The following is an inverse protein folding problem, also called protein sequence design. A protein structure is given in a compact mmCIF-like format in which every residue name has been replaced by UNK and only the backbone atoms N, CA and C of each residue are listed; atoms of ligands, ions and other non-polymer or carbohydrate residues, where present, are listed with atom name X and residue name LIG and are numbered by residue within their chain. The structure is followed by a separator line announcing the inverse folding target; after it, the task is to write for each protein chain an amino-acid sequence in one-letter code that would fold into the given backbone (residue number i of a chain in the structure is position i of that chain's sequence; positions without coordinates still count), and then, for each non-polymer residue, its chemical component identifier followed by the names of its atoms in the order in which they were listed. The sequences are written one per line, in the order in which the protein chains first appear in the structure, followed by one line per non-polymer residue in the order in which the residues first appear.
data_IF_720412076134
#
_entry.id   IF_720412076134
#
_cell.length_a   1.000
_cell.length_b   1.000
_cell.length_c   1.000
_cell.angle_alpha   90.00
_cell.angle_beta   90.00
_cell.angle_gamma   90.00
#
_symmetry.space_group_name_H-M   'P 1'
#
loop_
_entity.id
_entity.type
_entity.pdbx_description
1 polymer ?
#
# COMPACT_ATOMS: atom_id res chain seq x y z
N UNK A 1 -22.01 4.24 3.28
CA UNK A 1 -20.46 3.61 3.06
C UNK A 1 -20.48 2.56 1.93
N UNK A 2 -19.35 2.77 0.79
CA UNK A 2 -20.17 1.64 -0.50
C UNK A 2 -18.44 0.68 -0.55
N UNK A 3 -18.41 -0.71 -0.07
CA UNK A 3 -17.47 -1.52 -0.75
C UNK A 3 -17.18 -1.62 -2.33
N UNK A 4 -16.36 -2.01 -2.94
CA UNK A 4 -15.93 -2.38 -4.16
C UNK A 4 -15.37 -4.09 -4.09
N UNK A 5 -15.57 -5.06 -4.39
CA UNK A 5 -15.08 -5.93 -4.47
C UNK A 5 -13.89 -6.10 -5.44
N UNK A 6 -12.54 -5.86 -5.02
CA UNK A 6 -11.42 -5.72 -6.06
C UNK A 6 -11.42 -5.76 -7.22
N UNK A 7 -11.58 -4.30 -7.78
CA UNK A 7 -11.47 -4.21 -9.42
C UNK A 7 -9.38 -4.23 -9.78
N UNK A 8 -9.62 -5.11 -10.99
CA UNK A 8 -8.85 -5.49 -11.76
C UNK A 8 -7.95 -4.72 -12.68
N UNK A 9 -9.12 -3.48 -12.69
CA UNK A 9 -8.80 -2.48 -13.79
C UNK A 9 -8.70 -0.90 -13.02
N UNK A 10 -8.79 -0.58 -11.73
CA UNK A 10 -8.84 0.67 -10.97
C UNK A 10 -7.26 1.22 -11.41
N UNK A 11 -6.87 2.22 -11.35
CA UNK A 11 -5.22 2.94 -10.85
C UNK A 11 -5.27 2.50 -9.48
N UNK A 12 -6.25 1.78 -8.40
CA UNK A 12 -5.92 1.43 -7.80
C UNK A 12 -4.67 0.80 -7.35
N UNK A 13 -4.19 0.97 -7.08
CA UNK A 13 -2.32 0.31 -7.61
C UNK A 13 -2.26 -0.42 -6.40
N UNK A 14 -2.78 -1.43 -6.08
CA UNK A 14 -2.63 -2.66 -4.52
C UNK A 14 -3.00 -3.81 -4.99
N UNK A 15 -2.96 -4.83 -5.68
CA UNK A 15 -3.88 -5.98 -5.19
C UNK A 15 -3.32 -6.11 -3.71
N UNK A 16 -4.84 -6.55 -2.72
CA UNK A 16 -4.78 -6.83 -1.87
C UNK A 16 -6.00 -8.19 -2.02
N UNK A 17 -5.37 -9.22 -0.85
CA UNK A 17 -6.14 -10.51 -0.66
C UNK A 17 -7.60 -9.72 0.42
N UNK A 18 -7.77 -8.48 0.64
CA UNK A 18 -8.43 -8.07 1.30
C UNK A 18 -9.98 -8.25 -0.06
N UNK A 19 -11.05 -8.79 0.66
CA UNK A 19 -12.50 -8.88 -0.04
C UNK A 19 -12.99 -7.01 0.10
N UNK A 20 -12.80 -6.64 1.13
CA UNK A 20 -13.03 -5.04 1.28
C UNK A 20 -12.26 -3.68 1.09
N UNK A 21 -11.98 -2.96 0.48
CA UNK A 21 -10.66 -1.80 0.64
C UNK A 21 -11.74 -0.77 0.91
N UNK A 22 -11.10 0.13 2.03
CA UNK A 22 -11.73 1.22 2.36
C UNK A 22 -11.64 2.42 1.16
N UNK A 23 -12.47 3.10 1.20
CA UNK A 23 -13.09 4.32 -0.10
C UNK A 23 -12.80 5.50 0.68
N UNK A 24 -12.15 5.34 2.09
CA UNK A 24 -11.78 6.94 3.19
C UNK A 24 -10.16 7.18 2.25
N UNK A 25 -10.01 8.71 2.20
CA UNK A 25 -9.11 9.36 1.97
C UNK A 25 -7.96 8.62 0.52
N UNK A 26 -9.24 8.44 -0.44
CA UNK A 26 -8.72 8.40 -1.79
C UNK A 26 -8.94 9.45 -2.82
N UNK A 27 -7.66 10.35 -2.24
CA UNK A 27 -7.45 11.36 -2.80
C UNK A 27 -6.61 11.08 -4.16
N UNK A 28 -7.42 10.61 -5.07
CA UNK A 28 -6.79 10.55 -6.27
C UNK A 28 -6.91 12.08 -7.13
N UNK A 29 -6.58 12.74 -7.31
CA UNK A 29 -6.59 14.30 -7.69
C UNK A 29 -6.26 13.73 -9.35
N UNK A 30 -7.29 13.93 -10.78
CA UNK A 30 -7.14 13.80 -12.14
C UNK A 30 -5.59 13.78 -12.82
N UNK A 31 -4.72 14.63 -12.26
CA UNK A 31 -3.08 14.83 -12.33
C UNK A 31 -3.17 13.60 -11.91
N UNK A 32 -3.01 12.74 -10.84
CA UNK A 32 -2.46 11.46 -10.16
C UNK A 32 -2.24 10.17 -10.92
N UNK A 33 -3.29 10.31 -11.95
CA UNK A 33 -4.00 9.42 -12.93
C UNK A 33 -3.13 9.22 -13.39
N UNK A 34 -2.76 10.82 -14.09
CA UNK A 34 -1.94 10.34 -15.19
C UNK A 34 -0.18 9.85 -14.77
N UNK A 35 0.06 10.68 -14.10
CA UNK A 35 1.38 9.98 -13.33
C UNK A 35 1.74 8.93 -12.74
N UNK A 36 0.70 7.88 -12.27
CA UNK A 36 0.70 6.57 -11.55
C UNK A 36 -0.12 5.53 -12.63
N UNK A 37 -0.04 5.99 -13.75
CA UNK A 37 0.05 4.72 -14.99
C UNK A 37 1.16 3.88 -14.62
N UNK A 38 0.62 2.52 -14.43
CA UNK A 38 1.39 1.42 -14.02
C UNK A 38 2.51 1.36 -15.70
N UNK A 39 1.91 0.90 -16.71
CA UNK A 39 3.30 0.98 -17.92
C UNK A 39 4.27 2.31 -17.59
N UNK A 40 3.83 3.47 -17.62
CA UNK A 40 4.66 4.62 -17.45
C UNK A 40 5.98 4.17 -16.30
N UNK A 41 5.20 3.80 -14.97
CA UNK A 41 6.14 3.52 -14.00
C UNK A 41 7.46 2.60 -14.29
N UNK A 42 6.46 1.10 -14.99
CA UNK A 42 7.08 0.26 -15.41
C UNK A 42 8.57 0.12 -16.04
N UNK A 43 8.19 1.37 -16.93
CA UNK A 43 9.33 2.19 -18.01
C UNK A 43 10.49 3.08 -17.48
N UNK A 44 10.40 3.68 -15.95
CA UNK A 44 11.05 4.45 -15.48
C UNK A 44 12.52 4.32 -14.90
N UNK A 45 13.26 4.74 -14.97
CA UNK A 45 14.85 4.20 -14.24
C UNK A 45 14.81 3.88 -12.86
N UNK A 46 14.92 2.39 -12.47
CA UNK A 46 15.37 2.37 -11.01
C UNK A 46 16.27 2.52 -10.41
N UNK A 47 15.81 3.72 -9.21
CA UNK A 47 16.77 3.70 -8.47
C UNK A 47 17.31 2.84 -7.65
N UNK A 48 18.92 2.28 -7.17
CA UNK A 48 19.89 1.54 -6.90
C UNK A 48 20.06 1.92 -5.45
N UNK A 49 19.43 2.05 -4.26
CA UNK A 49 19.07 2.52 -2.96
C UNK A 49 18.30 1.86 -2.44
N UNK A 50 18.58 1.59 -0.70
CA UNK A 50 17.41 0.71 -0.15
C UNK A 50 16.16 0.77 -0.60
N UNK A 51 15.47 -0.12 -0.62
CA UNK A 51 13.84 -0.78 -0.56
C UNK A 51 13.13 0.26 0.26
N UNK A 52 12.30 0.59 -0.14
CA UNK A 52 10.99 1.07 0.99
C UNK A 52 10.14 0.16 1.32
N UNK A 53 9.90 0.22 2.92
CA UNK A 53 9.12 -1.10 3.33
C UNK A 53 7.50 -0.28 2.88
N UNK A 54 6.75 -1.62 2.53
CA UNK A 54 5.28 -1.11 2.51
C UNK A 54 4.02 -1.49 4.15
N UNK A 55 3.59 -0.68 4.32
CA UNK A 55 2.75 -1.17 5.34
C UNK A 55 1.38 -1.28 5.02
N UNK A 56 0.55 -1.24 5.99
CA UNK A 56 -0.91 -1.64 6.03
C UNK A 56 -1.56 -0.55 6.85
N UNK A 57 -2.47 0.20 5.76
CA UNK A 57 -3.33 1.32 6.30
C UNK A 57 -4.93 1.18 5.74
N UNK A 58 -6.06 0.81 6.96
CA UNK A 58 -7.26 0.83 6.40
C UNK A 58 -7.44 -0.30 5.38
N UNK A 59 -6.94 -1.66 5.72
CA UNK A 59 -7.11 -2.19 4.54
C UNK A 59 -6.11 -2.09 2.91
N UNK A 60 -4.94 -1.07 3.35
CA UNK A 60 -4.47 -1.05 1.75
C UNK A 60 -2.76 -0.81 2.54
N UNK A 61 -2.19 -1.52 1.11
CA UNK A 61 -1.12 -1.29 1.30
C UNK A 61 -0.74 0.18 1.20
N UNK A 62 0.28 0.42 1.56
CA UNK A 62 0.88 1.74 0.72
C UNK A 62 2.39 1.59 1.53
N UNK A 63 3.04 3.21 0.62
CA UNK A 63 4.30 3.01 1.06
C UNK A 63 4.46 4.70 1.36
N UNK A 64 5.54 5.15 2.26
CA UNK A 64 5.33 6.46 2.41
C UNK A 64 6.79 6.85 1.75
N UNK A 65 6.69 7.92 1.26
CA UNK A 65 7.35 9.39 0.72
C UNK A 65 8.40 9.69 1.49
N UNK A 66 9.92 9.06 1.55
CA UNK A 66 10.58 9.40 1.50
C UNK A 66 11.02 11.04 1.72
N UNK A 67 10.67 11.55 0.83
CA UNK A 67 11.05 13.27 0.23
C UNK A 67 9.97 14.02 0.91
N UNK A 68 8.68 13.78 0.50
CA UNK A 68 7.81 14.42 0.72
C UNK A 68 6.58 14.42 2.05
N UNK A 69 6.57 13.45 2.59
CA UNK A 69 6.04 12.73 4.07
C UNK A 69 4.24 12.69 3.31
N UNK A 70 4.25 12.51 1.73
CA UNK A 70 3.44 11.90 1.35
C UNK A 70 3.04 10.31 1.56
N UNK A 71 2.15 9.71 1.22
CA UNK A 71 2.32 7.88 1.19
C UNK A 71 1.20 7.61 -0.61
N UNK A 72 2.07 6.47 -1.28
CA UNK A 72 0.95 6.00 -2.46
C UNK A 72 0.59 4.47 -1.78
N UNK A 73 -0.48 4.08 -2.98
CA UNK A 73 -0.41 2.89 -3.04
C UNK A 73 0.74 1.90 -3.27
N UNK A 74 1.09 0.92 -2.68
CA UNK A 74 2.05 -0.37 -3.04
C UNK A 74 2.04 -1.05 -4.16
N UNK A 75 1.86 -0.64 -5.14
CA UNK A 75 2.06 -1.41 -6.96
C UNK A 75 2.58 -2.95 -6.29
N UNK A 76 2.06 -3.95 -7.07
CA UNK A 76 2.37 -5.44 -6.81
C UNK A 76 3.72 -5.71 -7.58
N UNK A 77 4.18 -4.50 -8.48
CA UNK A 77 5.40 -5.06 -9.09
C UNK A 77 6.76 -4.33 -7.87
N UNK A 78 6.13 -4.31 -7.27
CA UNK A 78 7.34 -4.11 -6.03
C UNK A 78 8.34 -2.49 -6.31
N UNK A 79 7.44 -1.58 -6.82
CA UNK A 79 7.78 -0.25 -7.31
C UNK A 79 7.24 0.67 -6.88
N UNK A 80 7.57 2.08 -6.44
CA UNK A 80 7.54 3.24 -6.27
C UNK A 80 7.29 4.33 -6.68
N UNK A 81 6.12 5.14 -6.63
CA UNK A 81 6.23 6.39 -8.01
C UNK A 81 5.39 7.07 -6.96
N UNK A 82 6.10 8.27 -6.42
CA UNK A 82 5.29 9.72 -5.78
C UNK A 82 4.87 10.43 -6.37
N UNK A 83 3.23 10.58 -6.69
CA UNK A 83 2.61 11.81 -7.46
C UNK A 83 2.57 12.82 -7.00
N UNK A 84 2.72 13.24 -5.53
CA UNK A 84 2.94 14.74 -5.34
C UNK A 84 4.13 14.90 -5.53
N UNK A 85 5.96 14.77 -5.46
CA UNK A 85 7.25 14.91 -5.90
C UNK A 85 7.19 14.84 -6.58
N UNK A 86 6.63 13.69 -7.69
CA UNK A 86 7.97 13.13 -8.75
C UNK A 86 8.78 12.39 -8.52
N UNK A 87 9.06 12.45 -6.98
CA UNK A 87 10.41 11.65 -6.78
C UNK A 87 11.41 12.19 -6.73
N UNK A 88 11.82 14.03 -7.04
CA UNK A 88 12.75 14.71 -7.36
C UNK A 88 13.62 14.34 -6.80
N UNK A 89 13.63 13.99 -5.19
CA UNK A 89 14.91 13.73 -4.23
C UNK A 89 15.92 12.59 -5.34
N UNK A 90 15.67 11.64 -6.41
CA UNK A 90 15.75 10.89 -6.81
C UNK A 90 15.93 10.98 -8.20
N UNK A 91 15.27 12.35 -8.74
CA UNK A 91 15.53 12.98 -10.26
C UNK A 91 14.43 12.44 -10.94
N UNK A 92 13.19 11.78 -10.21
CA UNK A 92 12.31 11.02 -11.08
C UNK A 92 12.20 9.64 -11.20
N UNK A 93 13.08 9.13 -10.80
CA UNK A 93 13.60 7.54 -10.84
C UNK A 93 12.60 7.16 -10.06
N UNK A 94 12.33 5.71 -9.77
CA UNK A 94 11.67 4.67 -9.01
C UNK A 94 11.98 3.65 -8.32
N UNK A 95 11.59 3.91 -6.93
CA UNK A 95 12.30 3.03 -5.66
C UNK A 95 11.50 1.77 -5.63
N UNK A 96 12.44 0.30 -5.50
CA UNK A 96 12.33 -0.68 -4.98
C UNK A 96 11.27 -0.76 -3.77
N UNK A 97 10.43 -1.28 -3.76
CA UNK A 97 9.18 -1.94 -2.61
C UNK A 97 9.65 -3.67 -2.30
N UNK A 98 9.86 -3.68 -0.83
CA UNK A 98 9.53 -4.70 0.08
C UNK A 98 8.38 -5.14 0.49
N UNK A 99 7.14 -5.91 -0.14
CA UNK A 99 6.36 -6.34 0.65
C UNK A 99 6.82 -7.43 1.75
N UNK A 100 5.71 -7.50 2.43
CA UNK A 100 5.45 -8.82 2.97
C UNK A 100 5.78 -10.00 2.83
N UNK A 101 6.79 -10.83 3.15
CA UNK A 101 6.76 -12.42 2.62
C UNK A 101 5.39 -13.15 2.86
N UNK A 102 4.32 -12.81 4.08
CA UNK A 102 3.63 -13.79 4.54
C UNK A 102 2.20 -12.58 4.60
N UNK A 103 1.44 -12.20 3.36
CA UNK A 103 0.62 -11.01 2.84
C UNK A 103 -0.62 -11.71 3.42
N UNK A 104 -0.82 -13.23 2.68
CA UNK A 104 -1.90 -13.52 3.14
C UNK A 104 -2.36 -13.83 4.66
N UNK A 105 -1.28 -14.75 5.61
CA UNK A 105 -1.12 -14.51 6.69
C UNK A 105 -1.79 -13.09 7.55
N UNK A 106 -0.65 -12.28 7.31
CA UNK A 106 -1.04 -11.24 7.74
C UNK A 106 -2.81 -10.20 7.34
N UNK A 107 -3.53 -10.58 6.00
CA UNK A 107 -4.67 -9.75 5.63
C UNK A 107 -5.88 -10.58 6.35
N UNK A 108 -5.54 -11.98 6.79
CA UNK A 108 -6.52 -13.00 7.10
C UNK A 108 -6.33 -12.63 8.62
N UNK A 109 -5.41 -12.19 9.54
CA UNK A 109 -5.24 -11.53 10.30
C UNK A 109 -6.12 -10.13 11.08
N UNK A 110 -5.76 -9.32 9.66
CA UNK A 110 -6.58 -7.93 10.00
C UNK A 110 -8.26 -8.18 9.54
N UNK A 111 -8.47 -9.23 8.94
CA UNK A 111 -9.64 -9.00 8.29
C UNK A 111 -10.41 -9.40 9.26
N UNK A 112 -10.37 -10.40 10.56
CA UNK A 112 -11.06 -10.17 11.64
C UNK A 112 -12.05 -8.72 12.23
N UNK A 113 -10.76 -7.69 12.21
CA UNK A 113 -10.66 -6.32 12.16
C UNK A 113 -11.83 -5.49 11.27
N UNK A 114 -12.73 -4.28 12.13
CA UNK A 114 -13.15 -3.57 11.50
C UNK A 114 -11.81 -2.60 9.78
N UNK A 115 -12.69 -2.04 9.17
CA UNK A 115 -11.78 -1.78 7.63
C UNK A 115 -10.85 -0.69 8.51
N UNK A 116 -11.37 -0.01 9.58
CA UNK A 116 -10.62 1.42 10.09
C UNK A 116 -9.56 1.07 11.12
N UNK A 117 -9.36 0.07 11.67
CA UNK A 117 -8.47 -0.93 12.64
C UNK A 117 -7.48 -1.82 12.12
N UNK A 118 -7.76 -2.40 10.66
CA UNK A 118 -6.76 -2.78 9.70
C UNK A 118 -5.35 -2.04 9.78
N UNK A 119 -4.83 -2.34 10.43
CA UNK A 119 -3.35 -1.93 10.35
C UNK A 119 -2.13 -2.40 10.66
N UNK A 120 -1.17 -2.42 9.80
CA UNK A 120 -0.06 -3.20 9.87
C UNK A 120 1.30 -2.64 9.77
N UNK A 121 1.87 -2.93 10.46
CA UNK A 121 3.84 -2.46 10.19
C UNK A 121 4.76 -3.44 9.70
N UNK A 122 5.79 -3.28 8.81
CA UNK A 122 6.95 -3.99 8.44
C UNK A 122 7.24 -4.81 9.32
N UNK A 123 7.22 -3.84 10.50
CA UNK A 123 7.77 -5.05 12.28
C UNK A 123 7.11 -5.69 12.85
N UNK A 124 6.15 -5.85 12.60
CA UNK A 124 4.65 -6.75 12.87
C UNK A 124 4.81 -8.10 12.32
N UNK A 125 4.79 -9.58 13.07
CA UNK A 125 4.20 -10.41 12.42
C UNK A 125 3.08 -10.72 12.89
N UNK A 126 2.45 -11.72 12.15
CA UNK A 126 1.01 -12.48 11.99
C UNK A 126 0.50 -12.66 13.43
N UNK A 127 1.92 -13.54 14.19
CA UNK A 127 1.51 -13.77 15.82
C UNK A 127 1.43 -12.31 16.37
N UNK A 128 1.65 -11.32 16.45
CA UNK A 128 1.52 -10.19 17.20
C UNK A 128 0.24 -9.53 16.62
N UNK A 129 -0.17 -9.79 15.76
CA UNK A 129 -1.84 -9.23 15.55
C UNK A 129 -2.79 -10.31 15.96
N UNK A 130 -2.43 -11.21 16.23
CA UNK A 130 -3.29 -12.32 16.60
C UNK A 130 -3.48 -12.26 18.24
N UNK A 131 -2.13 -11.68 18.64
CA UNK A 131 -2.26 -11.41 20.25
C UNK A 131 -2.91 -10.04 20.47
N UNK A 132 -3.28 -9.25 19.26
CA UNK A 132 -3.71 -8.26 19.60
C UNK A 132 -5.37 -8.16 19.04
N UNK A 133 -5.70 -9.01 18.50
CA UNK A 133 -6.60 -9.60 18.20
C UNK A 133 -7.64 -9.86 18.84
N UNK A 134 -6.94 -11.02 19.51
CA UNK A 134 -7.18 -11.62 21.08
C UNK A 134 -7.21 -10.29 22.64
N UNK A 135 -6.70 -9.29 22.73
CA UNK A 135 -6.68 -8.44 23.62
C UNK A 135 -7.78 -7.38 23.15
N UNK A 136 -8.36 -7.26 21.64
CA UNK A 136 -9.31 -6.79 21.12
C UNK A 136 -10.72 -7.89 21.05
N UNK A 137 -10.62 -8.79 21.59
CA UNK A 137 -11.77 -9.65 21.26
C UNK A 137 -12.31 -10.20 19.98
N UNK A 138 -11.13 -10.07 18.91
CA UNK A 138 -11.80 -10.43 17.46
C UNK A 138 -11.05 -11.19 17.32
N UNK A 139 -12.12 -12.46 17.78
CA UNK A 139 -11.61 -14.29 17.60
C UNK A 139 -11.63 -14.45 15.62
#
# INVERSE_FOLDING_TARGET
MGYVSGSLRSVDTGDTYFNEISKENISGRKLAVKFLQRDRILNLPIYDGKPLEARIEYARYIVDCPNCNSAEYAFEDKLFFCSQCLNSDIQGKVRKVKMSKDRKGIETALGKRAIINRHWLPTETVKDLDKENLKMGVI
#
